data_IF_260157327743
#
_entry.id   IF_260157327743
#
_cell.length_a   1.000
_cell.length_b   1.000
_cell.length_c   1.000
_cell.angle_alpha   90.00
_cell.angle_beta   90.00
_cell.angle_gamma   90.00
#
_symmetry.space_group_name_H-M   'P 1'
#
loop_
_entity.id
_entity.type
_entity.pdbx_description
1 polymer ?
#
# COMPACT_ATOMS: atom_id res chain seq x y z
N UNK A 1 -43.87 -22.26 18.75
CA UNK A 1 -44.26 -21.70 20.33
C UNK A 1 -42.56 -20.87 20.31
N UNK A 2 -42.82 -19.71 20.30
CA UNK A 2 -41.44 -18.55 20.46
C UNK A 2 -40.58 -18.75 21.92
N UNK A 3 -39.61 -19.03 21.76
CA UNK A 3 -38.99 -19.24 23.08
C UNK A 3 -38.24 -18.14 23.09
N UNK A 4 -38.69 -17.77 24.66
CA UNK A 4 -38.25 -16.10 25.38
C UNK A 4 -36.85 -16.65 26.32
N UNK A 5 -35.84 -16.16 25.77
CA UNK A 5 -34.67 -15.87 26.71
C UNK A 5 -33.85 -14.82 26.83
N UNK A 6 -33.58 -14.84 28.14
CA UNK A 6 -32.43 -13.17 28.33
C UNK A 6 -31.63 -12.94 27.94
N UNK A 7 -30.76 -11.88 27.19
CA UNK A 7 -30.08 -11.68 26.73
C UNK A 7 -28.50 -11.95 26.88
N UNK A 8 -27.70 -12.43 25.44
CA UNK A 8 -26.38 -13.47 25.59
C UNK A 8 -26.84 -14.85 26.21
N UNK A 9 -27.88 -15.31 26.31
CA UNK A 9 -28.59 -16.83 26.51
C UNK A 9 -28.54 -17.70 25.40
N UNK A 10 -29.15 -16.89 24.27
CA UNK A 10 -29.52 -17.04 23.27
C UNK A 10 -28.23 -18.37 22.06
N UNK A 11 -28.81 -19.42 21.66
CA UNK A 11 -28.12 -20.01 20.75
C UNK A 11 -27.82 -19.42 19.89
N UNK A 12 -26.37 -19.66 19.30
CA UNK A 12 -25.90 -18.90 17.86
C UNK A 12 -25.20 -20.04 17.35
N UNK A 13 -25.43 -20.11 15.99
CA UNK A 13 -24.81 -21.17 15.17
C UNK A 13 -23.30 -20.90 14.63
N UNK A 14 -23.39 -19.74 15.51
CA UNK A 14 -21.73 -18.86 15.10
C UNK A 14 -21.21 -18.92 16.90
N UNK A 15 -20.37 -19.67 17.17
CA UNK A 15 -19.66 -19.57 18.02
C UNK A 15 -18.23 -19.03 18.29
N UNK A 16 -17.49 -18.43 19.47
CA UNK A 16 -16.29 -18.07 19.02
C UNK A 16 -15.17 -18.60 18.14
N UNK A 17 -15.25 -19.84 18.14
CA UNK A 17 -14.15 -20.71 17.19
C UNK A 17 -14.38 -20.06 16.01
N UNK A 18 -15.28 -20.03 15.25
CA UNK A 18 -15.89 -20.23 14.15
C UNK A 18 -16.00 -18.55 13.70
N UNK A 19 -15.93 -17.79 14.75
CA UNK A 19 -15.53 -16.24 14.09
C UNK A 19 -14.18 -16.36 14.73
N UNK A 20 -13.12 -16.78 15.31
CA UNK A 20 -11.85 -17.13 15.21
C UNK A 20 -10.96 -17.59 13.71
N UNK A 21 -11.74 -18.54 13.72
CA UNK A 21 -11.27 -19.44 12.36
C UNK A 21 -11.66 -19.20 11.14
N UNK A 22 -12.92 -18.15 10.94
CA UNK A 22 -13.74 -18.35 9.93
C UNK A 22 -12.96 -17.28 8.87
N UNK A 23 -12.08 -15.92 8.84
CA UNK A 23 -11.61 -14.85 8.09
C UNK A 23 -10.19 -14.84 7.45
N UNK A 24 -10.32 -15.37 6.59
CA UNK A 24 -8.85 -15.30 5.53
C UNK A 24 -9.20 -13.37 5.72
N UNK A 25 -7.96 -13.05 5.69
CA UNK A 25 -7.10 -11.22 5.25
C UNK A 25 -7.03 -11.42 4.11
N UNK A 26 -7.78 -11.20 3.15
CA UNK A 26 -7.19 -10.54 1.59
C UNK A 26 -6.58 -8.92 1.54
N UNK A 27 -5.57 -8.84 0.84
CA UNK A 27 -5.10 -7.19 1.07
C UNK A 27 -3.72 -7.15 -0.23
N UNK A 28 -3.36 -6.07 0.03
CA UNK A 28 -2.44 -5.46 -1.14
C UNK A 28 -2.29 -6.18 -2.79
N UNK A 29 -3.24 -6.44 -3.56
CA UNK A 29 -3.33 -6.94 -4.68
C UNK A 29 -2.06 -6.58 -5.89
N UNK A 30 -1.92 -7.35 -6.39
CA UNK A 30 -0.65 -6.46 -7.47
C UNK A 30 -0.85 -7.21 -8.84
N UNK A 31 -1.11 -6.66 -10.08
CA UNK A 31 -0.91 -7.54 -11.05
C UNK A 31 0.91 -7.32 -11.54
N UNK A 32 1.13 -8.41 -11.71
CA UNK A 32 2.37 -8.65 -12.34
C UNK A 32 2.02 -8.73 -13.77
N UNK A 33 3.48 -8.53 -14.52
CA UNK A 33 3.76 -7.89 -15.83
C UNK A 33 3.22 -9.43 -16.64
N UNK A 34 3.31 -10.76 -16.56
CA UNK A 34 2.60 -12.02 -17.36
C UNK A 34 0.90 -12.03 -16.74
N UNK A 35 0.51 -11.57 -15.94
CA UNK A 35 -0.60 -11.27 -15.77
C UNK A 35 -1.06 -11.96 -14.86
N UNK A 36 0.40 -12.72 -14.02
CA UNK A 36 -0.47 -13.52 -12.48
C UNK A 36 -1.25 -12.21 -11.57
N UNK A 37 -1.97 -12.76 -10.91
CA UNK A 37 -2.24 -11.83 -9.74
C UNK A 37 -1.79 -12.43 -8.57
N UNK A 38 -0.93 -11.27 -7.77
CA UNK A 38 -0.53 -11.62 -5.87
C UNK A 38 -1.48 -11.07 -4.95
N UNK A 39 -1.45 -11.16 -3.81
CA UNK A 39 -1.96 -10.92 -3.15
C UNK A 39 -1.30 -11.39 -1.13
N UNK A 40 -1.45 -10.73 -0.57
CA UNK A 40 -1.38 -10.84 1.13
C UNK A 40 -2.59 -11.54 1.96
N UNK A 41 -2.55 -13.13 2.34
CA UNK A 41 -3.48 -13.70 2.88
C UNK A 41 -2.99 -14.29 4.24
N UNK A 42 -3.72 -13.24 5.09
CA UNK A 42 -3.81 -13.76 6.27
C UNK A 42 -4.59 -15.20 6.42
N UNK A 43 -3.74 -16.03 7.22
CA UNK A 43 -4.36 -17.19 7.83
C UNK A 43 -4.73 -17.14 9.59
N UNK A 44 -5.45 -17.40 9.81
CA UNK A 44 -5.84 -17.40 11.05
C UNK A 44 -5.53 -18.85 12.15
N UNK A 45 -5.86 -19.95 10.88
CA UNK A 45 -5.48 -21.18 11.13
C UNK A 45 -4.03 -21.46 11.62
N UNK A 46 -3.34 -20.42 11.12
CA UNK A 46 -1.18 -20.35 11.52
C UNK A 46 -1.80 -19.50 12.07
N UNK A 47 -1.99 -19.26 13.61
CA UNK A 47 -2.01 -18.31 14.19
C UNK A 47 -1.76 -17.13 13.46
N UNK A 48 -2.72 -16.87 12.88
CA UNK A 48 -2.65 -15.28 11.99
C UNK A 48 -1.46 -14.82 10.80
N UNK A 49 -0.69 -16.02 10.51
CA UNK A 49 0.19 -15.50 10.01
C UNK A 49 -0.19 -15.20 8.21
N UNK A 50 0.72 -14.18 7.43
CA UNK A 50 0.75 -13.69 6.52
C UNK A 50 1.73 -14.65 5.38
N UNK A 51 0.87 -14.81 4.42
CA UNK A 51 1.64 -15.60 3.18
C UNK A 51 1.51 -14.52 1.95
N UNK A 52 2.01 -14.52 0.94
CA UNK A 52 2.09 -14.15 -0.34
C UNK A 52 1.26 -15.27 -1.03
N UNK A 53 0.06 -15.37 -1.71
CA UNK A 53 -0.56 -15.88 -2.82
C UNK A 53 -0.22 -15.52 -4.18
N UNK A 54 0.03 -16.54 -5.30
CA UNK A 54 -0.36 -15.80 -6.90
C UNK A 54 -1.23 -17.11 -7.44
N UNK A 55 -2.07 -16.07 -8.15
CA UNK A 55 -2.69 -16.73 -9.18
C UNK A 55 -2.07 -16.67 -10.47
N UNK A 56 -1.36 -17.51 -11.32
CA UNK A 56 -0.98 -17.55 -12.91
C UNK A 56 -1.83 -17.11 -13.73
N UNK A 57 -1.91 -16.66 -14.77
CA UNK A 57 -3.20 -16.20 -15.86
C UNK A 57 -3.82 -17.99 -16.07
N UNK A 58 -4.99 -18.33 -15.82
CA UNK A 58 -5.59 -19.35 -16.13
C UNK A 58 -5.46 -20.99 -15.47
N UNK A 59 -4.45 -20.19 -14.52
CA UNK A 59 -3.91 -21.50 -13.48
C UNK A 59 -4.80 -21.61 -12.05
N UNK A 60 -4.31 -22.19 -11.20
CA UNK A 60 -4.90 -22.31 -9.50
C UNK A 60 -4.14 -21.15 -8.62
N UNK A 61 -4.21 -20.98 -7.69
CA UNK A 61 -3.81 -20.47 -6.63
C UNK A 61 -2.77 -20.81 -6.07
N UNK A 62 -1.47 -20.37 -5.55
CA UNK A 62 -0.92 -21.09 -5.28
C UNK A 62 -0.13 -20.14 -4.13
N UNK A 63 0.57 -20.60 -2.39
CA UNK A 63 0.93 -19.91 -1.46
C UNK A 63 2.73 -20.03 -1.82
N UNK A 64 3.07 -19.10 -2.12
CA UNK A 64 4.86 -18.44 -2.30
C UNK A 64 5.35 -18.62 -1.36
N UNK A 65 4.67 -17.95 -0.12
CA UNK A 65 5.42 -17.89 0.74
C UNK A 65 5.73 -19.14 1.29
N UNK A 66 7.11 -19.36 1.71
CA UNK A 66 7.54 -20.77 2.23
C UNK A 66 7.04 -21.13 4.32
N UNK A 67 6.98 -22.21 4.50
CA UNK A 67 6.72 -22.39 6.10
C UNK A 67 8.00 -21.66 7.12
N UNK A 68 7.75 -21.14 8.03
CA UNK A 68 8.77 -20.44 8.69
C UNK A 68 8.96 -19.24 8.58
N UNK A 69 8.32 -18.03 7.71
CA UNK A 69 8.31 -17.39 6.70
C UNK A 69 6.46 -16.49 7.55
N UNK A 70 6.76 -15.66 7.57
CA UNK A 70 5.63 -14.38 8.06
C UNK A 70 5.49 -13.27 7.02
N UNK A 71 4.91 -13.02 6.21
CA UNK A 71 4.96 -11.79 5.48
C UNK A 71 4.33 -10.27 6.88
N UNK A 72 5.13 -9.58 7.25
CA UNK A 72 4.69 -8.71 8.26
C UNK A 72 5.72 -8.05 8.57
N UNK A 73 6.05 -6.71 8.97
CA UNK A 73 6.71 -5.65 9.15
C UNK A 73 5.80 -5.11 10.39
N UNK A 74 6.61 -4.45 11.55
CA UNK A 74 6.78 -3.45 12.67
C UNK A 74 6.48 -1.95 12.56
N UNK A 75 6.86 -1.70 11.81
CA UNK A 75 7.12 -0.42 11.64
C UNK A 75 5.65 0.75 11.58
N UNK A 76 5.96 1.42 12.87
CA UNK A 76 5.32 2.12 13.33
C UNK A 76 4.15 1.70 14.41
N UNK A 77 5.05 0.50 14.56
CA UNK A 77 3.94 -0.86 15.14
C UNK A 77 2.87 -0.84 14.31
N UNK A 78 1.95 -0.70 14.13
CA UNK A 78 0.84 -0.98 12.83
C UNK A 78 1.22 -1.47 11.91
N UNK A 79 2.59 -1.73 11.37
CA UNK A 79 3.19 -2.46 9.82
C UNK A 79 2.32 -1.57 8.41
N UNK A 80 1.94 -2.68 7.51
CA UNK A 80 1.41 -2.98 6.34
C UNK A 80 2.71 -2.60 5.51
N UNK A 81 2.42 -2.66 3.82
CA UNK A 81 3.41 -1.95 3.26
C UNK A 81 4.51 -3.08 3.22
N UNK A 82 4.35 -4.70 3.90
CA UNK A 82 5.68 -5.51 3.94
C UNK A 82 5.75 -6.25 2.99
N UNK A 83 4.99 -5.70 1.74
CA UNK A 83 5.94 -6.64 0.73
C UNK A 83 5.87 -6.18 -0.78
N UNK A 84 6.51 -6.37 -1.93
CA UNK A 84 6.24 -5.76 -3.24
C UNK A 84 6.73 -6.31 -3.97
N UNK A 85 6.35 -6.16 -5.15
CA UNK A 85 6.36 -7.01 -6.43
C UNK A 85 7.60 -6.79 -7.28
N UNK A 86 8.36 -7.39 -7.31
CA UNK A 86 9.39 -6.63 -8.11
C UNK A 86 10.09 -6.86 -9.44
N UNK A 87 9.62 -8.19 -9.97
CA UNK A 87 9.34 -8.35 -11.49
C UNK A 87 8.09 -9.94 -10.83
N UNK A 88 7.86 -10.37 -12.35
CA UNK A 88 6.89 -11.48 -12.27
C UNK A 88 6.91 -12.79 -11.05
N UNK A 89 8.19 -13.04 -11.69
CA UNK A 89 9.01 -13.77 -10.35
C UNK A 89 9.82 -13.58 -9.24
N UNK A 90 9.61 -12.10 -8.76
CA UNK A 90 10.53 -12.02 -7.54
C UNK A 90 9.55 -10.77 -7.23
N UNK A 91 9.46 -11.22 -5.59
CA UNK A 91 9.05 -10.46 -4.36
C UNK A 91 10.24 -9.89 -3.88
N UNK A 92 9.73 -9.38 -2.77
CA UNK A 92 10.29 -8.82 -1.38
C UNK A 92 9.39 -8.63 -0.67
N UNK A 93 9.85 -8.88 0.79
CA UNK A 93 9.06 -8.76 1.81
C UNK A 93 10.01 -8.77 3.02
N UNK A 94 9.27 -7.86 4.35
CA UNK A 94 9.46 -7.80 5.24
C UNK A 94 9.21 -9.32 6.49
N UNK A 95 9.80 -10.04 6.92
CA UNK A 95 9.75 -11.18 7.79
C UNK A 95 9.50 -10.68 9.35
N UNK A 96 8.27 -11.29 9.74
CA UNK A 96 8.05 -10.74 10.88
C UNK A 96 8.91 -11.09 12.46
N UNK A 97 9.34 -12.41 12.39
CA UNK A 97 10.64 -12.53 13.03
C UNK A 97 11.50 -12.38 13.37
N UNK A 98 12.22 -11.92 12.68
CA UNK A 98 13.69 -10.80 12.66
C UNK A 98 13.37 -9.63 12.24
N UNK A 99 12.36 -9.34 11.02
CA UNK A 99 11.78 -7.93 10.47
C UNK A 99 13.06 -7.72 9.31
N UNK A 100 13.79 -8.46 9.20
CA UNK A 100 14.27 -8.65 7.88
C UNK A 100 13.90 -8.53 6.74
N UNK A 101 13.98 -7.51 5.30
CA UNK A 101 13.82 -7.66 4.58
C UNK A 101 14.54 -8.75 3.59
N UNK A 102 13.52 -9.81 2.58
CA UNK A 102 14.24 -10.81 2.07
C UNK A 102 13.38 -10.88 0.73
N UNK A 103 14.55 -11.35 -0.45
CA UNK A 103 14.20 -11.28 -1.60
C UNK A 103 13.74 -12.46 -2.19
N UNK A 104 12.84 -12.83 -3.15
CA UNK A 104 12.33 -14.72 -3.15
C UNK A 104 12.02 -14.04 -4.46
N UNK A 105 12.92 -15.48 -5.39
CA UNK A 105 12.37 -15.76 -6.58
C UNK A 105 11.62 -16.97 -6.78
N UNK A 106 9.99 -16.51 -7.37
CA UNK A 106 9.28 -17.94 -7.62
C UNK A 106 9.85 -19.08 -7.63
N UNK A 107 9.79 -20.01 -6.80
CA UNK A 107 9.83 -21.65 -6.46
C UNK A 107 11.34 -21.79 -5.70
N UNK A 108 11.90 -20.81 -5.64
CA UNK A 108 13.28 -20.27 -4.54
C UNK A 108 13.29 -20.18 -3.22
N UNK A 109 14.08 -20.49 -2.43
CA UNK A 109 14.07 -19.89 -0.89
C UNK A 109 14.19 -18.60 -0.92
N UNK A 110 13.75 -17.84 0.45
CA UNK A 110 13.99 -16.47 0.13
C UNK A 110 15.24 -16.15 1.10
N UNK A 111 15.72 -15.15 0.46
CA UNK A 111 17.21 -14.82 0.30
C UNK A 111 16.84 -13.27 1.08
N UNK A 112 17.72 -13.35 2.48
CA UNK A 112 17.95 -11.86 3.24
C UNK A 112 18.64 -10.67 2.28
N UNK A 113 18.36 -9.34 2.63
CA UNK A 113 19.22 -8.45 1.38
C UNK A 113 19.69 -7.51 2.47
N UNK A 114 19.20 -7.43 3.77
CA UNK A 114 19.51 -7.00 5.01
C UNK A 114 20.24 -7.68 6.28
N UNK A 115 21.38 -7.04 6.58
CA UNK A 115 22.02 -7.27 8.12
C UNK A 115 20.95 -7.86 8.88
N UNK A 116 21.81 -8.69 9.77
CA UNK A 116 20.94 -8.96 11.12
C UNK A 116 21.18 -7.84 11.62
N UNK A 117 20.12 -7.78 12.23
CA UNK A 117 20.11 -6.31 13.78
C UNK A 117 20.24 -6.83 14.63
N UNK A 118 20.90 -5.71 15.28
CA UNK A 118 21.89 -5.63 16.30
C UNK A 118 21.39 -6.29 17.47
N UNK A 119 19.92 -5.88 17.93
CA UNK A 119 19.20 -6.76 18.53
C UNK A 119 17.64 -6.87 17.86
N UNK A 120 17.31 -7.75 18.48
CA UNK A 120 15.85 -8.32 18.16
C UNK A 120 14.85 -7.25 17.91
N UNK A 121 14.31 -7.11 16.60
CA UNK A 121 13.45 -5.90 15.81
C UNK A 121 14.27 -4.66 16.12
N UNK A 122 15.79 -4.56 15.94
CA UNK A 122 16.12 -3.28 16.10
C UNK A 122 16.02 -2.61 14.76
N UNK A 123 15.80 -3.19 13.83
CA UNK A 123 15.76 -2.44 12.75
C UNK A 123 14.41 -3.24 11.63
N UNK A 124 13.93 -2.29 11.33
CA UNK A 124 12.79 -2.54 10.95
C UNK A 124 12.11 -1.91 9.56
N UNK A 125 11.98 -2.37 8.73
CA UNK A 125 11.71 -2.00 7.21
C UNK A 125 9.83 -2.28 6.76
N UNK A 126 9.62 -0.91 6.39
CA UNK A 126 7.93 -0.93 5.61
C UNK A 126 8.34 -0.01 3.75
N UNK A 127 7.04 -0.02 3.14
CA UNK A 127 7.04 0.86 2.12
C UNK A 127 8.21 0.29 0.99
N UNK A 128 8.38 -0.94 0.08
CA UNK A 128 8.69 -1.00 -0.37
C UNK A 128 8.91 -0.27 -1.92
N UNK A 129 9.74 0.28 -2.82
CA UNK A 129 9.39 0.71 -4.38
C UNK A 129 11.19 0.09 -4.74
N UNK A 130 10.84 -0.55 -5.65
CA UNK A 130 12.10 -0.79 -7.15
C UNK A 130 12.47 0.73 -7.89
N UNK A 131 13.64 0.59 -7.44
CA UNK A 131 14.43 1.77 -8.22
C UNK A 131 14.76 1.79 -9.39
N UNK A 132 14.08 2.89 -10.07
CA UNK A 132 14.44 2.60 -11.81
C UNK A 132 15.69 1.77 -12.24
N UNK A 133 16.22 1.70 -11.93
CA UNK A 133 17.65 1.24 -11.95
C UNK A 133 17.67 -0.39 -11.71
N UNK A 134 16.81 -0.78 -10.86
CA UNK A 134 16.13 -1.95 -10.85
C UNK A 134 17.52 -2.87 -10.02
N UNK A 135 18.42 -2.38 -9.54
CA UNK A 135 19.69 -2.70 -8.71
C UNK A 135 19.38 -2.47 -7.30
N UNK A 136 18.12 -1.59 -6.85
CA UNK A 136 18.01 -1.26 -5.44
C UNK A 136 16.98 -0.88 -5.36
N UNK A 137 16.77 -0.81 -3.97
CA UNK A 137 14.68 -0.54 -3.50
C UNK A 137 14.89 0.81 -2.25
N UNK A 138 14.17 1.16 -2.54
CA UNK A 138 13.50 2.75 -1.66
C UNK A 138 12.70 2.14 -0.55
N UNK A 139 12.97 2.59 0.63
CA UNK A 139 11.69 2.14 2.08
C UNK A 139 12.06 2.92 3.13
N UNK A 140 11.24 2.73 3.67
CA UNK A 140 10.59 3.40 5.21
C UNK A 140 11.57 2.36 6.25
N UNK A 141 12.68 3.26 6.76
CA UNK A 141 13.10 2.36 7.94
C UNK A 141 13.03 2.76 9.24
N UNK A 142 13.12 1.55 10.46
CA UNK A 142 13.31 1.73 11.57
C UNK A 142 14.11 2.17 12.15
N UNK A 143 15.01 2.40 12.90
CA UNK A 143 16.25 2.05 13.76
C UNK A 143 15.38 2.14 15.56
N UNK A 144 15.46 1.33 16.18
CA UNK A 144 14.96 0.60 17.59
C UNK A 144 16.40 1.12 18.50
N UNK A 145 16.90 1.64 19.48
CA UNK A 145 17.89 1.69 20.36
C UNK A 145 17.93 2.09 21.65
N UNK A 146 17.94 2.59 22.50
CA UNK A 146 17.87 3.17 24.31
C UNK A 146 17.20 3.88 24.05
N UNK A 147 16.42 4.65 23.15
CA UNK A 147 15.83 5.93 23.22
C UNK A 147 14.35 6.00 22.19
N UNK A 148 13.58 6.66 21.70
CA UNK A 148 12.39 6.67 20.81
C UNK A 148 13.29 6.29 19.33
N UNK A 149 12.42 5.76 18.58
CA UNK A 149 12.70 4.98 17.32
C UNK A 149 13.20 6.02 16.45
N UNK A 150 14.48 5.90 15.75
CA UNK A 150 14.35 6.88 14.47
C UNK A 150 14.32 6.20 13.44
N UNK A 151 13.36 7.14 12.71
CA UNK A 151 12.63 6.88 11.51
C UNK A 151 13.45 7.23 10.16
N UNK A 152 13.53 6.62 9.14
CA UNK A 152 14.11 7.18 7.64
C UNK A 152 13.82 6.62 6.63
N UNK A 153 13.66 7.45 5.44
CA UNK A 153 13.64 6.96 4.33
C UNK A 153 15.19 6.49 3.91
N UNK A 154 15.69 5.50 3.47
CA UNK A 154 16.36 4.35 2.62
C UNK A 154 16.57 4.22 1.66
N UNK A 155 18.01 3.90 0.76
CA UNK A 155 18.24 2.75 -0.39
C UNK A 155 18.61 1.50 0.16
N UNK A 156 18.25 0.64 -0.28
CA UNK A 156 18.84 -0.92 0.28
C UNK A 156 19.33 -1.44 -1.24
N UNK A 157 20.86 -1.81 -1.28
CA UNK A 157 20.69 -2.95 -2.66
C UNK A 157 20.17 -4.08 -2.68
N UNK A 158 19.72 -4.62 -3.98
CA UNK A 158 18.84 -5.80 -4.13
C UNK A 158 19.12 -7.01 -3.80
N UNK A 159 20.81 -7.04 -4.00
CA UNK A 159 22.18 -8.20 -4.05
C UNK A 159 22.35 -8.25 -2.84
N UNK A 160 21.93 -7.71 -1.55
CA UNK A 160 22.27 -7.91 0.12
C UNK A 160 23.76 -7.65 -0.12
N UNK A 161 24.33 -6.67 -1.23
CA UNK A 161 26.15 -6.72 -0.97
C UNK A 161 26.60 -5.21 0.01
N UNK A 162 25.67 -4.70 -0.14
CA UNK A 162 25.70 -3.29 0.67
C UNK A 162 24.90 -2.78 2.10
N UNK A 163 25.50 -2.14 2.80
CA UNK A 163 24.42 -1.48 3.93
C UNK A 163 23.42 -0.39 3.26
N UNK A 164 22.75 -0.06 3.99
CA UNK A 164 20.91 1.00 3.82
C UNK A 164 21.89 2.33 3.98
N UNK A 165 21.86 3.01 2.51
CA UNK A 165 21.86 4.28 2.45
C UNK A 165 21.04 5.53 2.79
N UNK A 166 20.66 6.43 3.86
CA UNK A 166 20.00 7.12 4.35
C UNK A 166 20.06 8.15 3.33
N UNK A 167 18.46 8.50 3.03
CA UNK A 167 17.95 9.35 1.65
C UNK A 167 17.10 10.34 2.18
N UNK A 168 16.69 10.62 3.41
CA UNK A 168 16.23 11.18 4.45
C UNK A 168 15.91 10.82 5.91
N UNK A 169 16.29 12.27 6.80
CA UNK A 169 15.92 11.44 8.30
C UNK A 169 16.06 12.83 9.13
N UNK A 170 15.78 13.01 10.32
CA UNK A 170 15.15 14.36 11.37
C UNK A 170 13.95 14.43 11.56
N UNK A 171 12.80 13.70 10.65
CA UNK A 171 10.96 13.76 11.38
C UNK A 171 10.94 12.18 12.32
N UNK A 172 10.42 12.72 12.78
CA UNK A 172 9.24 11.51 13.55
C UNK A 172 9.09 10.36 13.22
N UNK A 173 8.13 10.79 11.72
CA UNK A 173 7.70 9.55 10.67
C UNK A 173 8.07 9.60 9.55
N UNK A 174 7.79 8.67 8.58
CA UNK A 174 8.06 8.74 7.69
C UNK A 174 7.01 8.41 6.73
N UNK A 175 6.53 8.45 5.28
CA UNK A 175 5.52 7.09 4.21
C UNK A 175 6.21 7.68 3.09
N UNK A 176 5.50 6.35 2.25
CA UNK A 176 5.82 6.82 0.90
C UNK A 176 6.51 7.27 0.32
N UNK A 177 8.30 6.71 -0.15
CA UNK A 177 9.30 6.94 -1.04
C UNK A 177 8.71 6.56 -1.80
N UNK A 178 8.98 7.62 -2.77
CA UNK A 178 8.68 7.38 -4.40
C UNK A 178 9.92 8.27 -5.69
N UNK A 179 10.22 6.94 -6.01
CA UNK A 179 11.65 7.82 -6.89
C UNK A 179 10.52 7.87 -8.30
N UNK A 180 11.08 9.19 -8.67
CA UNK A 180 10.60 9.90 -10.37
C UNK A 180 10.84 8.53 -11.26
N UNK A 181 10.01 8.50 -12.35
CA UNK A 181 10.58 7.41 -13.54
C UNK A 181 11.89 7.32 -14.00
N UNK A 182 12.18 8.77 -14.45
CA UNK A 182 13.34 9.14 -14.85
C UNK A 182 14.72 9.01 -13.72
N UNK A 183 13.96 8.25 -12.44
CA UNK A 183 15.50 8.41 -11.58
C UNK A 183 15.98 9.54 -10.84
N UNK A 184 15.70 10.55 -11.29
CA UNK A 184 16.38 11.78 -10.67
C UNK A 184 15.86 12.45 -9.71
N UNK A 185 14.28 12.35 -9.40
CA UNK A 185 13.72 12.60 -7.88
C UNK A 185 13.20 11.97 -6.93
N UNK A 186 13.39 12.11 -5.99
CA UNK A 186 12.59 11.45 -4.69
C UNK A 186 11.31 11.94 -3.97
N UNK A 187 9.97 11.61 -3.98
CA UNK A 187 9.28 12.15 -3.65
C UNK A 187 8.52 11.52 -1.93
N UNK A 188 8.53 11.92 -1.07
CA UNK A 188 7.93 11.42 0.39
C UNK A 188 7.50 12.16 1.29
N UNK A 189 6.42 11.76 2.68
CA UNK A 189 5.79 12.51 3.16
C UNK A 189 6.17 12.25 4.45
N UNK A 190 6.34 13.03 5.38
CA UNK A 190 6.69 12.88 6.64
C UNK A 190 5.51 13.83 8.01
N UNK A 191 5.65 13.44 8.97
CA UNK A 191 4.68 14.02 9.99
C UNK A 191 5.44 14.05 11.21
N UNK A 192 5.29 14.87 12.17
CA UNK A 192 5.89 14.55 13.67
C UNK A 192 4.53 14.86 14.93
N UNK A 193 4.95 14.64 16.13
CA UNK A 193 4.10 14.53 16.99
C UNK A 193 3.52 16.00 16.76
N UNK A 194 2.46 16.35 17.94
CA UNK A 194 1.30 15.42 17.91
C UNK A 194 0.65 15.20 17.07
N UNK A 195 0.97 15.30 15.30
CA UNK A 195 -0.21 14.87 14.66
C UNK A 195 -0.03 13.55 13.97
N UNK A 196 -1.20 12.85 13.93
CA UNK A 196 -1.57 11.89 13.42
C UNK A 196 -1.19 12.13 11.24
N UNK A 197 -0.91 11.13 10.60
CA UNK A 197 -0.62 11.20 9.37
C UNK A 197 -1.93 12.09 8.86
N UNK A 198 -3.17 11.98 9.44
CA UNK A 198 -4.70 12.33 8.77
C UNK A 198 -4.81 13.94 9.48
N UNK A 199 -4.27 14.36 10.74
CA UNK A 199 -4.26 15.66 11.07
C UNK A 199 -3.42 16.70 9.91
N UNK A 200 -2.26 16.03 9.61
CA UNK A 200 -1.14 16.96 8.79
C UNK A 200 0.10 15.99 8.58
N UNK A 201 0.87 16.47 7.61
CA UNK A 201 1.13 15.40 6.75
C UNK A 201 1.99 16.53 5.91
N UNK A 202 3.17 16.73 5.72
CA UNK A 202 4.15 17.45 4.84
C UNK A 202 4.58 16.32 3.53
N UNK A 203 4.59 17.07 2.10
CA UNK A 203 5.53 15.82 1.05
C UNK A 203 6.15 16.95 1.00
N UNK A 204 7.31 16.10 0.33
CA UNK A 204 8.56 16.87 0.19
C UNK A 204 9.02 16.39 -0.96
N UNK A 205 9.84 16.72 -1.77
CA UNK A 205 10.31 16.56 -3.08
C UNK A 205 12.07 16.85 -2.96
N UNK A 206 12.87 15.97 -3.48
CA UNK A 206 14.26 16.70 -3.23
C UNK A 206 14.93 15.72 -4.98
N UNK A 207 15.96 16.28 -5.09
CA UNK A 207 17.15 15.22 -6.33
C UNK A 207 17.45 14.04 -5.57
N UNK A 208 17.48 13.09 -6.26
CA UNK A 208 17.71 11.71 -5.56
C UNK A 208 19.22 11.61 -5.63
N UNK A 209 19.91 12.27 -6.27
CA UNK A 209 22.09 13.01 -6.30
C UNK A 209 22.19 13.56 -4.96
N UNK A 210 21.21 14.42 -4.70
CA UNK A 210 20.98 15.48 -3.71
C UNK A 210 20.23 15.42 -2.67
N UNK A 211 19.27 14.66 -1.56
CA UNK A 211 18.34 14.74 -0.90
C UNK A 211 18.70 15.83 0.21
N UNK A 212 19.54 16.33 0.15
CA UNK A 212 19.81 17.84 1.04
C UNK A 212 19.44 18.95 0.39
N UNK A 213 19.03 18.94 -0.84
CA UNK A 213 18.30 20.05 -2.17
C UNK A 213 16.88 19.69 -1.32
N UNK A 214 16.06 19.46 -0.26
CA UNK A 214 14.65 19.11 -0.20
C UNK A 214 13.95 20.42 -0.07
N UNK A 215 12.61 19.91 -0.75
CA UNK A 215 11.56 20.89 -0.76
C UNK A 215 10.34 20.47 -0.37
N UNK A 216 9.49 21.61 0.72
CA UNK A 216 8.61 20.92 0.81
C UNK A 216 7.41 21.63 -0.49
N UNK A 217 6.74 20.43 -1.08
CA UNK A 217 5.70 20.82 -2.13
C UNK A 217 4.64 21.46 -1.30
N UNK A 218 3.73 20.45 -0.85
CA UNK A 218 2.41 20.81 -0.40
C UNK A 218 2.36 19.80 0.93
N UNK A 219 1.19 20.31 1.77
CA UNK A 219 0.67 20.03 3.39
C UNK A 219 1.49 20.69 4.21
N UNK A 220 1.34 20.39 5.58
CA UNK A 220 1.12 21.22 6.77
C UNK A 220 0.83 20.70 7.84
N UNK A 221 0.78 21.32 9.22
CA UNK A 221 0.04 20.97 10.21
C UNK A 221 -1.50 20.88 10.34
N UNK A 222 -1.96 21.69 9.52
CA UNK A 222 -3.36 21.35 9.49
C UNK A 222 -3.82 21.00 7.59
N UNK A 223 -2.78 20.57 6.91
CA UNK A 223 -3.14 19.43 5.85
C UNK A 223 -2.78 17.99 5.73
N UNK A 224 -3.80 17.29 5.22
CA UNK A 224 -3.39 15.59 5.17
C UNK A 224 -2.60 15.25 3.62
N UNK A 225 -1.64 15.09 3.61
CA UNK A 225 -1.29 14.48 2.30
C UNK A 225 -1.32 13.01 2.13
N UNK A 226 -1.96 12.32 1.02
CA UNK A 226 -1.79 10.73 1.39
C UNK A 226 -1.89 10.44 -0.19
N UNK A 227 -1.08 9.30 -0.03
CA UNK A 227 -0.39 8.87 -1.42
C UNK A 227 0.25 9.43 -2.54
N UNK A 228 1.38 9.86 -2.68
CA UNK A 228 2.02 10.68 -3.40
C UNK A 228 2.47 9.00 -4.57
N UNK A 229 2.37 9.89 -5.95
CA UNK A 229 2.53 8.61 -6.63
C UNK A 229 2.98 9.53 -8.10
N UNK A 230 3.88 8.79 -8.72
CA UNK A 230 4.91 9.70 -10.08
C UNK A 230 3.44 9.08 -11.27
N UNK A 231 3.30 9.93 -11.90
CA UNK A 231 2.21 9.04 -13.00
C UNK A 231 3.41 9.26 -14.40
N UNK A 232 3.46 8.21 -15.45
CA UNK A 232 4.09 8.23 -16.55
C UNK A 232 4.26 9.10 -17.42
N UNK A 233 3.35 10.22 -17.34
CA UNK A 233 4.25 12.09 -17.80
C UNK A 233 5.19 12.27 -16.73
N UNK A 234 5.64 11.87 -15.86
CA UNK A 234 6.44 12.62 -14.64
C UNK A 234 6.18 13.44 -14.11
N UNK A 235 4.56 13.43 -13.45
CA UNK A 235 4.10 14.49 -12.70
C UNK A 235 3.79 13.68 -11.72
N UNK A 236 3.76 14.66 -10.49
CA UNK A 236 3.44 13.91 -9.20
C UNK A 236 2.24 14.38 -8.64
N UNK A 237 1.16 13.07 -8.65
CA UNK A 237 -0.06 13.14 -8.31
C UNK A 237 -0.18 12.80 -6.71
N UNK A 238 -1.00 12.98 -6.07
CA UNK A 238 -1.24 13.26 -4.59
C UNK A 238 -2.83 13.38 -3.94
N UNK A 239 -3.23 13.11 -3.02
CA UNK A 239 -4.84 13.14 -2.48
C UNK A 239 -3.95 14.42 -1.41
N UNK A 240 -5.50 15.07 -1.41
CA UNK A 240 -4.67 16.24 -0.02
C UNK A 240 -6.15 16.77 0.44
N UNK A 241 -6.69 16.80 1.75
CA UNK A 241 -7.76 17.29 1.88
C UNK A 241 -8.05 18.73 2.30
N UNK A 242 -7.02 19.66 1.63
CA UNK A 242 -7.16 21.31 1.81
C UNK A 242 -8.15 22.29 1.58
N UNK A 243 -9.41 21.38 1.11
CA UNK A 243 -10.58 21.99 0.85
C UNK A 243 -11.47 21.13 1.75
N UNK A 244 -10.65 20.95 2.57
CA UNK A 244 -12.34 19.33 3.20
C UNK A 244 -12.34 18.38 3.14
N UNK A 245 -12.04 17.50 1.60
CA UNK A 245 -12.29 16.88 1.28
C UNK A 245 -11.44 15.94 0.51
N UNK A 246 -11.19 14.60 0.73
CA UNK A 246 -9.91 14.50 0.27
C UNK A 246 -9.66 14.51 -1.45
N UNK A 247 -9.25 15.20 -2.23
CA UNK A 247 -9.60 15.42 -3.41
C UNK A 247 -7.81 15.22 -4.13
N UNK A 248 -7.53 14.76 -5.39
CA UNK A 248 -6.73 14.36 -5.90
C UNK A 248 -6.38 15.71 -6.69
N UNK A 249 -5.17 15.88 -6.36
CA UNK A 249 -4.36 16.73 -7.39
C UNK A 249 -2.75 16.48 -7.67
N UNK A 250 -2.51 17.18 -8.65
CA UNK A 250 -1.11 16.83 -9.51
C UNK A 250 -0.22 17.96 -9.24
N UNK A 251 0.78 17.98 -9.25
CA UNK A 251 2.00 19.13 -9.28
C UNK A 251 2.87 18.62 -10.64
N UNK A 252 3.06 20.04 -10.98
CA UNK A 252 3.75 20.14 -12.31
C UNK A 252 4.62 21.24 -11.88
N UNK A 253 6.33 21.29 -11.63
CA UNK A 253 7.04 21.76 -11.05
C UNK A 253 6.47 22.43 -9.09
N UNK A 254 6.45 23.45 -9.02
CA UNK A 254 6.02 24.61 -8.05
C UNK A 254 4.33 24.65 -8.39
N UNK A 255 3.68 24.42 -9.27
CA UNK A 255 2.57 24.47 -9.30
C UNK A 255 1.48 23.17 -9.20
N UNK A 256 0.59 23.37 -8.34
CA UNK A 256 -0.40 22.58 -8.49
C UNK A 256 -1.82 22.49 -8.55
N UNK A 257 -2.11 22.05 -9.42
CA UNK A 257 -2.94 21.47 -9.98
C UNK A 257 -4.65 20.63 -9.41
N UNK A 258 -5.28 20.91 -8.90
CA UNK A 258 -6.54 20.37 -8.46
C UNK A 258 -7.11 19.62 -9.12
N UNK A 259 -7.51 18.49 -9.51
CA UNK A 259 -8.09 17.68 -10.56
C UNK A 259 -9.43 17.08 -10.15
N UNK A 260 -10.03 16.46 -9.29
CA UNK A 260 -11.57 16.70 -8.91
C UNK A 260 -11.83 17.76 -7.68
N UNK A 261 -12.61 18.20 -7.58
CA UNK A 261 -13.33 18.91 -6.62
C UNK A 261 -14.46 18.37 -6.01
N UNK A 262 -14.82 16.94 -5.46
CA UNK A 262 -15.62 16.13 -4.86
C UNK A 262 -15.96 16.62 -3.24
N UNK A 263 -17.63 16.56 -3.18
CA UNK A 263 -18.00 16.73 -1.45
C UNK A 263 -17.89 14.72 -1.32
N UNK A 264 -16.92 14.07 -1.52
CA UNK A 264 -16.49 13.11 -1.04
C UNK A 264 -15.14 12.79 -1.07
N UNK A 265 -14.77 11.57 0.00
CA UNK A 265 -13.42 11.34 0.03
C UNK A 265 -12.66 10.25 -1.00
N UNK A 266 -11.51 10.71 -1.88
CA UNK A 266 -11.10 9.75 -2.58
C UNK A 266 -9.88 9.81 -2.03
N UNK A 267 -9.41 9.64 -0.63
CA UNK A 267 -8.05 9.46 -0.01
C UNK A 267 -8.67 8.39 1.37
N UNK A 268 -7.65 8.30 2.03
CA UNK A 268 -8.14 7.69 3.58
C UNK A 268 -7.30 7.58 4.08
N UNK A 269 -7.57 7.97 5.61
CA UNK A 269 -6.44 7.69 7.38
C UNK A 269 -5.38 6.53 6.56
N UNK A 270 -4.57 7.57 6.91
CA UNK A 270 -3.09 6.57 7.20
C UNK A 270 -2.89 5.77 7.95
N UNK A 271 -3.80 4.61 8.80
CA UNK A 271 -3.35 3.91 9.82
C UNK A 271 -1.80 2.77 9.52
N UNK A 272 -2.15 2.55 7.84
CA UNK A 272 -1.04 1.22 7.75
C UNK A 272 -0.19 1.93 6.70
N UNK A 273 1.13 1.14 6.26
CA UNK A 273 1.71 1.47 5.07
C UNK A 273 0.95 0.66 3.85
N UNK A 274 1.76 0.88 2.93
CA UNK A 274 0.78 0.51 1.38
C UNK A 274 -0.61 0.27 1.08
N UNK A 275 -1.44 1.27 1.45
CA UNK A 275 -2.60 2.12 1.30
C UNK A 275 -2.73 2.91 -0.08
N UNK A 276 -3.38 2.34 -0.98
CA UNK A 276 -3.64 3.01 -2.52
C UNK A 276 -5.42 3.02 -2.67
N UNK A 277 -5.31 4.57 -2.75
CA UNK A 277 -7.20 4.53 -3.09
C UNK A 277 -7.07 4.96 -4.74
N UNK A 278 -5.99 5.01 -5.32
CA UNK A 278 -5.97 5.57 -6.68
C UNK A 278 -4.72 4.96 -7.19
N UNK A 279 -4.82 4.63 -8.70
CA UNK A 279 -3.92 3.62 -9.51
C UNK A 279 -4.33 4.47 -11.21
N UNK A 280 -2.87 4.67 -11.65
CA UNK A 280 -2.66 4.56 -13.13
C UNK A 280 -3.19 3.61 -13.76
N UNK A 281 -4.13 3.82 -14.84
CA UNK A 281 -3.88 2.62 -15.79
C UNK A 281 -3.03 3.48 -17.34
N UNK A 282 -3.54 2.13 -17.88
CA UNK A 282 -2.36 2.28 -19.56
C UNK A 282 -2.51 3.65 -20.36
N UNK A 283 -3.96 3.91 -20.34
CA UNK A 283 -4.52 4.64 -20.89
C UNK A 283 -4.50 6.32 -21.00
N UNK A 284 -3.48 6.32 -19.52
CA UNK A 284 -3.47 7.75 -18.85
C UNK A 284 -4.45 7.73 -17.78
N UNK A 285 -5.77 7.12 -17.72
CA UNK A 285 -6.58 7.73 -16.99
C UNK A 285 -6.26 6.88 -15.21
N UNK A 286 -7.38 7.26 -14.74
CA UNK A 286 -6.45 6.87 -13.36
C UNK A 286 -8.37 6.09 -12.60
N UNK A 287 -8.20 4.95 -12.14
CA UNK A 287 -8.91 4.32 -11.10
C UNK A 287 -9.59 4.72 -9.99
N UNK A 288 -10.29 4.94 -9.51
CA UNK A 288 -10.07 5.41 -7.74
C UNK A 288 -10.97 4.61 -7.09
N UNK A 289 -10.93 4.72 -5.74
CA UNK A 289 -12.11 4.50 -4.72
C UNK A 289 -12.39 5.91 -4.13
N UNK A 290 -13.52 6.25 -3.99
CA UNK A 290 -14.78 7.34 -3.54
C UNK A 290 -15.57 6.59 -2.79
N UNK A 291 -15.36 7.48 -1.82
CA UNK A 291 -16.45 7.05 -0.60
C UNK A 291 -17.26 8.32 -0.26
N UNK A 292 -18.49 8.03 -0.18
CA UNK A 292 -19.40 9.07 0.09
C UNK A 292 -20.67 8.49 0.94
N UNK A 293 -20.57 8.53 1.94
CA UNK A 293 -21.95 8.97 3.19
C UNK A 293 -20.99 7.31 4.01
N UNK A 294 -19.86 7.02 4.05
CA UNK A 294 -19.39 5.50 4.07
C UNK A 294 -19.43 4.46 3.23
N UNK A 295 -20.05 4.76 1.75
CA UNK A 295 -20.08 3.90 0.77
C UNK A 295 -18.82 3.96 -0.29
N UNK A 296 -18.03 2.87 -0.47
CA UNK A 296 -17.07 3.05 -0.87
C UNK A 296 -17.21 2.03 -2.58
N UNK A 297 -16.86 3.05 -3.60
CA UNK A 297 -17.31 2.59 -5.10
C UNK A 297 -15.94 2.61 -5.65
N UNK A 298 -15.48 1.88 -6.98
CA UNK A 298 -14.61 1.66 -7.55
C UNK A 298 -15.18 2.92 -8.91
N UNK A 299 -14.39 4.18 -9.06
CA UNK A 299 -14.60 4.98 -10.32
C UNK A 299 -13.39 5.60 -10.98
N UNK A 300 -13.51 5.83 -12.57
CA UNK A 300 -12.19 6.11 -13.42
C UNK A 300 -12.47 7.46 -13.64
N UNK A 301 -11.37 8.26 -13.57
CA UNK A 301 -11.41 9.51 -14.13
C UNK A 301 -10.56 9.26 -15.46
N UNK A 302 -11.08 10.29 -16.47
CA UNK A 302 -10.71 10.23 -17.48
C UNK A 302 -9.62 11.35 -17.53
N UNK A 303 -8.43 10.98 -18.90
CA UNK A 303 -7.17 12.23 -18.96
C UNK A 303 -8.06 13.38 -19.24
N UNK A 304 -7.64 14.70 -18.71
CA UNK A 304 -8.34 15.95 -19.51
C UNK A 304 -9.70 16.64 -18.76
N UNK A 305 -10.62 15.41 -18.43
CA UNK A 305 -12.07 15.35 -18.01
C UNK A 305 -12.00 15.46 -16.92
N UNK A 306 -11.28 14.65 -15.87
CA UNK A 306 -10.89 14.02 -13.91
C UNK A 306 -12.84 14.10 -13.58
N UNK A 307 -13.75 13.70 -14.50
CA UNK A 307 -15.40 13.43 -13.37
C UNK A 307 -14.83 12.04 -13.45
N UNK A 308 -15.35 11.62 -12.64
CA UNK A 308 -15.26 10.06 -11.96
C UNK A 308 -16.72 10.10 -12.36
N UNK A 309 -16.60 8.83 -13.03
CA UNK A 309 -17.82 7.27 -13.91
C UNK A 309 -17.16 6.19 -12.73
N UNK A 310 -18.56 6.49 -12.07
CA UNK A 310 -18.31 4.72 -11.64
C UNK A 310 -18.62 3.47 -12.39
N UNK A 311 -17.97 2.53 -12.38
CA UNK A 311 -17.40 1.25 -12.87
C UNK A 311 -18.54 0.26 -12.45
N UNK A 312 -19.68 0.98 -11.99
CA UNK A 312 -20.63 -0.40 -11.42
C UNK A 312 -20.71 -1.32 -11.24
N UNK A 313 -19.82 -1.82 -10.20
CA UNK A 313 -19.45 -2.74 -9.64
C UNK A 313 -20.47 -3.06 -8.55
N UNK A 314 -20.63 -4.34 -8.06
CA UNK A 314 -21.40 -4.63 -6.86
C UNK A 314 -20.46 -4.77 -5.32
N UNK A 315 -19.68 -3.43 -5.35
CA UNK A 315 -18.82 -3.75 -4.51
C UNK A 315 -19.04 -2.42 -3.52
N UNK A 316 -19.41 -2.55 -2.20
CA UNK A 316 -19.64 -1.09 -1.12
C UNK A 316 -18.46 -0.72 -0.42
N UNK A 317 -17.82 -1.70 -0.44
CA UNK A 317 -16.46 -2.20 0.81
C UNK A 317 -15.50 -2.36 0.21
N UNK A 318 -14.24 -1.39 0.60
CA UNK A 318 -12.90 -1.75 0.23
C UNK A 318 -11.83 -1.87 1.10
N UNK A 319 -12.31 -1.70 2.47
CA UNK A 319 -11.64 -1.76 3.81
C UNK A 319 -10.29 -1.02 3.67
N UNK A 320 -9.16 -1.27 3.78
CA UNK A 320 -7.91 -0.54 3.80
C UNK A 320 -7.57 -0.55 2.51
N UNK A 321 -8.06 0.44 1.27
CA UNK A 321 -7.97 0.21 0.01
C UNK A 321 -6.48 0.09 -0.67
N UNK A 322 -5.92 -0.73 -1.77
CA UNK A 322 -4.82 -0.79 -2.07
C UNK A 322 -5.20 -1.24 -3.33
N UNK A 323 -5.16 -0.53 -4.18
CA UNK A 323 -5.61 -0.41 -5.76
C UNK A 323 -3.95 -0.96 -6.16
N UNK A 324 -3.89 -1.72 -7.29
CA UNK A 324 -2.56 -2.18 -8.67
C UNK A 324 -3.48 -2.33 -9.78
N UNK A 325 -3.24 -1.64 -10.92
CA UNK A 325 -3.56 -1.51 -12.22
C UNK A 325 -2.44 -1.75 -12.87
N UNK A 326 -2.42 -2.07 -14.29
CA UNK A 326 -2.01 -2.28 -15.09
C UNK A 326 -2.37 -2.80 -16.32
N UNK A 327 -2.28 -2.00 -17.58
CA UNK A 327 -2.61 -1.18 -18.57
C UNK A 327 -4.04 -1.03 -18.18
N UNK A 328 -5.04 -1.89 -18.56
CA UNK A 328 -6.44 -1.59 -18.41
C UNK A 328 -6.97 -2.36 -17.25
N UNK A 329 -6.23 -3.10 -16.99
CA UNK A 329 -6.95 -3.70 -15.01
C UNK A 329 -6.44 -3.38 -14.34
N UNK A 330 -7.60 -3.73 -13.43
CA UNK A 330 -6.90 -2.93 -11.81
C UNK A 330 -7.75 -4.04 -10.88
N UNK A 331 -6.40 -4.51 -10.32
CA UNK A 331 -6.81 -5.69 -8.70
C UNK A 331 -7.14 -4.74 -7.49
N UNK A 332 -8.06 -4.86 -6.60
CA UNK A 332 -8.29 -4.43 -5.08
C UNK A 332 -9.06 -5.57 -4.92
N UNK A 333 -9.25 -5.44 -3.29
CA UNK A 333 -9.75 -6.38 -2.20
C UNK A 333 -11.32 -5.77 -2.13
N UNK A 334 -12.29 -6.22 -2.44
CA UNK A 334 -13.73 -5.48 -1.83
C UNK A 334 -14.78 -6.62 -1.48
N UNK A 335 -16.17 -6.25 -0.85
CA UNK A 335 -16.66 -6.91 -0.12
C UNK A 335 -17.82 -5.78 -0.18
N UNK A 336 -18.97 -6.49 -0.23
CA UNK A 336 -20.47 -5.32 0.06
C UNK A 336 -21.39 -6.76 1.11
N UNK A 337 -22.28 -6.02 1.45
CA UNK A 337 -23.36 -6.93 2.45
C UNK A 337 -24.29 -8.17 1.98
N UNK A 338 -23.69 -8.39 0.98
CA UNK A 338 -23.97 -9.88 0.13
C UNK A 338 -23.10 -10.37 -0.20
N UNK A 339 -21.74 -10.05 -0.13
CA UNK A 339 -20.57 -10.93 -0.77
C UNK A 339 -19.18 -10.46 0.38
N UNK A 340 -19.01 -11.88 0.72
CA UNK A 340 -17.16 -11.61 1.48
C UNK A 340 -16.44 -10.95 0.71
N UNK A 341 -15.30 -10.92 1.25
CA UNK A 341 -14.12 -9.89 0.93
C UNK A 341 -13.56 -11.14 -0.28
N UNK A 342 -13.14 -10.44 -1.47
CA UNK A 342 -12.34 -11.08 -2.69
C UNK A 342 -11.66 -10.48 -3.14
N UNK A 343 -10.08 -10.63 -4.06
CA UNK A 343 -9.57 -10.34 -4.38
C UNK A 343 -10.58 -10.37 -6.03
N UNK A 344 -10.63 -8.91 -6.91
CA UNK A 344 -11.42 -8.55 -7.62
C UNK A 344 -10.29 -8.32 -8.84
N UNK A 345 -10.61 -8.44 -10.10
CA UNK A 345 -9.69 -7.88 -11.17
C UNK A 345 -11.00 -7.06 -12.04
N UNK A 346 -10.76 -5.87 -12.06
CA UNK A 346 -11.67 -5.23 -13.02
C UNK A 346 -10.90 -4.73 -14.09
N UNK A 347 -11.55 -4.98 -15.42
CA UNK A 347 -10.94 -5.20 -16.72
C UNK A 347 -11.48 -3.28 -17.64
N UNK A 348 -11.10 -2.62 -17.37
CA UNK A 348 -11.70 -1.38 -17.75
C UNK A 348 -12.36 -1.41 -19.22
N UNK A 349 -11.45 -2.04 -20.30
CA UNK A 349 -11.91 -1.83 -21.61
C UNK A 349 -12.70 -2.92 -22.05
N UNK A 350 -12.82 -3.89 -21.31
CA UNK A 350 -14.08 -5.30 -21.25
C UNK A 350 -15.39 -5.08 -20.31
N UNK A 351 -14.86 -4.18 -19.41
CA UNK A 351 -16.04 -3.73 -18.32
C UNK A 351 -16.39 -5.73 -17.65
N UNK A 352 -15.22 -6.32 -17.97
CA UNK A 352 -15.32 -7.69 -17.32
C UNK A 352 -14.85 -7.49 -15.78
N UNK A 353 -15.50 -8.25 -14.84
CA UNK A 353 -14.93 -8.35 -13.63
C UNK A 353 -14.97 -9.79 -13.00
N UNK A 354 -13.44 -10.20 -12.92
CA UNK A 354 -13.20 -11.47 -11.92
C UNK A 354 -13.23 -11.25 -10.52
N UNK A 355 -13.59 -12.88 -9.93
CA UNK A 355 -13.67 -12.37 -8.43
C UNK A 355 -13.35 -13.93 -7.96
#
# INVERSE_FOLDING_TARGET
MTTVSPYGSWRSPIDARAVAEAGRRLGAPAIAEDGAIWWAEGRPSEGGRVVLMRLPAGGEAETVTPEGFYVRTRVHEYGGGAWYLAAPDLVLFANFADQRVYRQRLGGAPEPITPEPPSAGGLRYADFRLMPDGGSLVCVREVHGAGEAENQIVSLPLDGSGEATVLASGRDFYSFPRVSPDGNRLAWTCWDHPNMPWDGTELWLAPLDNTSGEQRLAGGPAESIFQPEWGSDGRLHFVSDRDGWWNLYRADGDAIEQLTAEEADLGHPQWLFGGSTYAFLGDGSIACVRCERGTERLYTLGPGAWEPVDAGLPFTSFGFPSLSARGTRVAFAAASPERETAIVVYDRAGGDCEV
#
